data_IF_012330266785
#
_entry.id   IF_012330266785
#
_cell.length_a   1.000
_cell.length_b   1.000
_cell.length_c   1.000
_cell.angle_alpha   90.00
_cell.angle_beta   90.00
_cell.angle_gamma   90.00
#
_symmetry.space_group_name_H-M   'P 1'
#
loop_
_entity.id
_entity.type
_entity.pdbx_description
1 polymer ?
#
# COMPACT_ATOMS: atom_id res chain seq x y z
N UNK A 1 32.83 2.66 18.82
CA UNK A 1 32.53 2.04 18.17
C UNK A 1 33.44 0.65 18.46
N UNK A 2 32.80 -0.27 19.64
CA UNK A 2 33.60 -1.60 20.02
C UNK A 2 33.06 -2.45 19.10
N UNK A 3 33.86 -3.07 17.98
CA UNK A 3 33.80 -4.23 17.70
C UNK A 3 33.00 -4.75 15.79
N UNK A 4 33.23 -4.38 14.94
CA UNK A 4 33.10 -4.21 13.47
C UNK A 4 32.78 -5.99 12.97
N UNK A 5 33.40 -6.81 14.28
CA UNK A 5 33.19 -7.89 13.97
C UNK A 5 31.79 -8.51 14.29
N UNK A 6 31.38 -7.68 14.93
CA UNK A 6 29.82 -8.37 15.43
C UNK A 6 28.61 -7.99 14.63
N UNK A 7 29.14 -7.09 13.23
CA UNK A 7 27.99 -6.48 12.50
C UNK A 7 27.70 -7.63 11.31
N UNK A 8 28.39 -8.38 11.05
CA UNK A 8 28.69 -9.80 10.31
C UNK A 8 27.56 -10.91 11.11
N UNK A 9 27.36 -11.25 12.49
CA UNK A 9 26.72 -12.03 13.10
C UNK A 9 25.41 -11.29 13.45
N UNK A 10 25.43 -10.41 13.38
CA UNK A 10 24.05 -9.61 13.60
C UNK A 10 23.25 -9.53 12.61
N UNK A 11 23.84 -9.22 11.31
CA UNK A 11 22.97 -9.45 9.87
C UNK A 11 22.57 -10.59 9.73
N UNK A 12 23.60 -11.35 9.51
CA UNK A 12 23.58 -12.99 9.53
C UNK A 12 22.41 -13.72 10.58
N UNK A 13 22.37 -13.41 11.88
CA UNK A 13 21.32 -14.10 12.74
C UNK A 13 19.74 -13.71 12.06
N UNK A 14 19.76 -12.11 12.29
CA UNK A 14 18.65 -11.62 11.70
C UNK A 14 18.11 -12.04 10.37
N UNK A 15 18.94 -12.12 9.57
CA UNK A 15 18.42 -12.84 7.70
C UNK A 15 17.55 -13.79 8.53
N UNK A 16 18.80 -15.28 9.08
CA UNK A 16 18.12 -16.16 9.20
C UNK A 16 16.86 -16.22 9.89
N UNK A 17 16.50 -15.84 11.12
CA UNK A 17 15.16 -15.28 12.15
C UNK A 17 14.14 -14.90 11.46
N UNK A 18 14.37 -13.70 10.10
CA UNK A 18 12.98 -13.42 9.10
C UNK A 18 12.71 -14.24 8.07
N UNK A 19 13.76 -14.96 7.50
CA UNK A 19 13.46 -16.35 6.71
C UNK A 19 12.77 -17.56 7.24
N UNK A 20 12.71 -17.29 8.59
CA UNK A 20 12.23 -18.77 9.31
C UNK A 20 11.42 -18.30 9.37
N UNK A 21 11.33 -17.18 9.69
CA UNK A 21 9.52 -16.76 10.73
C UNK A 21 8.72 -16.27 9.13
N UNK A 22 8.85 -15.90 8.08
CA UNK A 22 8.39 -15.88 6.70
C UNK A 22 8.42 -16.88 6.49
N UNK A 23 8.71 -18.17 6.32
CA UNK A 23 8.00 -19.25 5.69
C UNK A 23 7.05 -19.92 6.86
N UNK A 24 6.60 -19.41 8.37
CA UNK A 24 5.45 -19.90 9.16
C UNK A 24 4.80 -18.78 8.28
N UNK A 25 4.83 -17.40 8.17
CA UNK A 25 3.42 -16.42 7.61
C UNK A 25 3.10 -17.29 6.61
N UNK A 26 3.65 -17.44 5.70
CA UNK A 26 3.60 -18.23 4.44
C UNK A 26 2.85 -19.04 4.67
N UNK A 27 2.96 -20.55 5.79
CA UNK A 27 1.82 -21.92 5.79
C UNK A 27 1.01 -21.12 6.51
N UNK A 28 0.86 -20.06 7.61
CA UNK A 28 -0.34 -19.88 8.17
C UNK A 28 -1.38 -18.65 6.84
N UNK A 29 -1.02 -17.87 5.56
CA UNK A 29 -0.95 -17.40 4.79
C UNK A 29 -1.74 -18.58 4.04
N UNK A 30 -1.77 -19.84 4.18
CA UNK A 30 -2.30 -20.82 2.92
C UNK A 30 -3.53 -21.42 3.29
N UNK A 31 -3.76 -21.51 4.60
CA UNK A 31 -4.95 -21.95 5.68
C UNK A 31 -6.14 -21.23 4.83
N UNK A 32 -6.87 -22.04 4.08
CA UNK A 32 -8.42 -21.26 4.21
C UNK A 32 -9.11 -20.60 5.03
N UNK A 33 -9.22 -19.54 5.25
CA UNK A 33 -9.44 -18.43 6.33
C UNK A 33 -10.85 -18.02 5.87
N UNK A 34 -11.93 -19.10 6.62
CA UNK A 34 -13.23 -18.73 6.81
C UNK A 34 -13.39 -17.23 7.98
N UNK A 35 -13.08 -16.25 7.81
CA UNK A 35 -12.55 -14.92 8.42
C UNK A 35 -14.47 -14.79 8.72
N UNK A 36 -14.76 -15.01 9.60
CA UNK A 36 -16.30 -15.03 10.23
C UNK A 36 -15.95 -14.69 11.44
N UNK A 37 -15.63 -15.74 12.63
CA UNK A 37 -15.83 -15.70 13.88
C UNK A 37 -14.26 -16.14 14.47
N UNK A 38 -14.20 -15.03 15.13
CA UNK A 38 -12.43 -15.86 16.41
C UNK A 38 -12.45 -14.43 16.73
N UNK A 39 -13.40 -13.28 17.61
CA UNK A 39 -12.73 -12.05 18.01
C UNK A 39 -12.06 -12.67 19.85
N UNK A 40 -12.43 -14.04 19.78
CA UNK A 40 -11.46 -14.93 21.18
C UNK A 40 -10.86 -15.74 21.22
N UNK A 41 -9.73 -15.91 20.38
CA UNK A 41 -8.99 -17.13 20.47
C UNK A 41 -7.62 -17.20 20.05
N UNK A 42 -6.53 -17.90 20.60
CA UNK A 42 -5.15 -18.04 19.76
C UNK A 42 -4.72 -18.44 18.17
N UNK A 43 -6.30 -17.79 17.56
CA UNK A 43 -6.19 -18.04 15.76
C UNK A 43 -6.54 -16.69 15.42
N UNK A 44 -6.80 -15.82 16.31
CA UNK A 44 -6.61 -14.35 15.77
C UNK A 44 -5.54 -13.65 15.40
N UNK A 45 -5.47 -12.97 13.88
CA UNK A 45 -4.13 -12.53 13.54
C UNK A 45 -3.81 -11.39 14.42
N UNK A 46 -3.95 -10.82 15.07
CA UNK A 46 -3.83 -10.10 16.39
C UNK A 46 -2.43 -11.05 17.33
N UNK A 47 -3.02 -12.21 17.81
CA UNK A 47 -2.67 -13.13 18.25
C UNK A 47 -1.56 -13.86 17.33
N UNK A 48 -1.57 -14.39 16.08
CA UNK A 48 -0.39 -14.82 15.35
C UNK A 48 0.77 -14.13 15.57
N UNK A 49 0.81 -12.54 15.01
CA UNK A 49 1.16 -11.58 15.25
C UNK A 49 2.29 -11.20 16.95
N UNK A 50 1.18 -11.38 17.49
CA UNK A 50 1.73 -11.68 19.07
C UNK A 50 2.76 -12.88 19.46
N UNK A 51 2.52 -14.25 18.78
CA UNK A 51 3.14 -15.47 18.96
C UNK A 51 4.49 -14.99 18.09
N UNK A 52 4.14 -15.03 16.78
CA UNK A 52 5.50 -15.00 15.69
C UNK A 52 6.47 -13.32 16.61
N UNK A 53 6.38 -12.45 17.25
CA UNK A 53 6.91 -11.31 17.72
C UNK A 53 7.84 -12.13 18.95
N UNK A 54 7.34 -13.29 19.97
CA UNK A 54 7.61 -13.83 20.56
C UNK A 54 8.58 -14.57 20.09
N UNK A 55 8.49 -15.48 19.28
CA UNK A 55 9.78 -16.39 18.26
C UNK A 55 10.89 -15.43 17.96
N UNK A 56 10.09 -14.38 17.43
CA UNK A 56 12.33 -13.44 17.20
C UNK A 56 11.97 -13.27 18.01
N UNK A 57 11.94 -12.49 19.14
CA UNK A 57 12.55 -12.17 20.38
C UNK A 57 13.01 -13.62 21.05
N UNK A 58 13.19 -14.70 21.37
CA UNK A 58 13.20 -15.57 21.70
C UNK A 58 14.53 -16.11 20.72
N UNK A 59 14.48 -15.95 19.55
CA UNK A 59 15.45 -16.44 18.76
C UNK A 59 16.91 -15.32 18.15
N UNK A 60 16.54 -14.07 19.01
CA UNK A 60 17.57 -13.29 19.25
C UNK A 60 18.30 -12.69 20.45
N UNK A 61 17.29 -13.16 21.81
CA UNK A 61 17.82 -13.17 22.98
C UNK A 61 18.95 -14.22 23.02
N UNK A 62 18.66 -15.77 22.37
CA UNK A 62 18.97 -17.00 22.34
C UNK A 62 20.54 -16.71 22.15
N UNK A 63 20.80 -15.87 21.01
CA UNK A 63 22.15 -15.89 20.34
C UNK A 63 22.29 -14.18 20.62
N UNK A 64 21.86 -13.70 21.69
CA UNK A 64 22.69 -12.00 22.11
C UNK A 64 21.82 -11.80 23.46
N UNK A 65 22.09 -12.59 24.30
CA UNK A 65 21.54 -12.63 26.00
C UNK A 65 21.32 -11.62 26.69
N UNK A 66 22.50 -10.83 26.30
CA UNK A 66 22.87 -9.56 27.07
C UNK A 66 21.88 -8.50 26.07
N UNK A 67 21.49 -8.30 25.15
CA UNK A 67 20.67 -7.29 23.85
C UNK A 67 19.02 -7.59 25.08
N UNK A 68 18.46 -6.32 24.51
CA UNK A 68 17.02 -6.24 24.94
C UNK A 68 16.20 -6.08 23.42
N UNK A 69 14.88 -6.64 23.56
CA UNK A 69 13.74 -6.62 22.45
C UNK A 69 12.67 -5.87 22.83
N UNK A 70 12.53 -4.63 21.84
CA UNK A 70 10.94 -4.00 21.56
C UNK A 70 10.35 -4.41 20.65
N UNK A 71 9.14 -4.73 20.98
CA UNK A 71 8.34 -5.06 19.96
C UNK A 71 6.74 -4.37 20.21
N UNK A 72 6.64 -3.80 19.23
CA UNK A 72 5.29 -3.23 18.81
C UNK A 72 4.90 -2.03 19.61
N UNK A 73 4.46 -2.23 21.08
CA UNK A 73 3.73 -1.24 21.82
C UNK A 73 4.20 -0.83 23.15
N UNK A 74 6.20 -0.91 22.95
CA UNK A 74 6.50 -0.74 24.66
C UNK A 74 7.55 0.57 24.66
N UNK A 75 7.41 1.50 23.66
CA UNK A 75 8.40 2.48 23.36
C UNK A 75 8.16 3.55 24.12
N UNK A 76 6.64 3.99 24.55
CA UNK A 76 6.08 5.29 25.09
C UNK A 76 6.56 4.92 26.55
N UNK A 77 6.58 3.69 27.07
CA UNK A 77 7.26 3.18 28.48
C UNK A 77 8.34 3.16 28.71
N UNK A 78 9.36 4.01 28.09
CA UNK A 78 11.27 4.06 28.49
C UNK A 78 11.21 5.53 28.81
N UNK A 79 11.34 6.29 29.69
CA UNK A 79 11.53 7.59 29.79
C UNK A 79 13.21 7.82 29.95
N UNK A 80 14.26 6.84 30.00
CA UNK A 80 15.32 6.37 29.94
C UNK A 80 16.37 5.85 28.73
N UNK A 81 17.17 6.27 28.23
CA UNK A 81 18.37 5.81 27.34
C UNK A 81 18.40 4.85 27.92
N UNK A 82 18.83 3.20 27.57
CA UNK A 82 19.77 2.59 28.00
C UNK A 82 21.27 2.18 26.93
N UNK A 83 22.24 2.28 27.67
CA UNK A 83 23.86 1.77 27.13
C UNK A 83 23.90 0.65 26.42
N UNK A 84 22.67 -0.63 26.52
CA UNK A 84 22.67 -2.15 25.60
C UNK A 84 22.02 -1.73 24.33
N UNK A 85 22.26 -2.55 23.44
CA UNK A 85 22.12 -2.97 22.09
C UNK A 85 20.72 -2.95 22.36
N UNK A 86 19.57 -3.03 21.69
CA UNK A 86 17.99 -2.81 21.31
C UNK A 86 17.76 -3.29 20.18
N UNK A 87 17.16 -4.63 20.10
CA UNK A 87 16.37 -5.14 18.82
C UNK A 87 14.86 -4.43 18.53
N UNK A 88 14.65 -3.61 17.58
CA UNK A 88 12.97 -3.51 17.85
C UNK A 88 12.82 -4.34 16.46
N UNK A 89 11.44 -5.03 16.82
CA UNK A 89 11.27 -5.98 16.32
C UNK A 89 9.55 -5.82 15.71
N UNK A 90 9.01 -5.93 14.29
CA UNK A 90 7.99 -6.70 14.10
C UNK A 90 7.89 -7.29 13.57
N UNK A 91 7.03 -8.46 13.50
CA UNK A 91 6.60 -10.00 12.52
C UNK A 91 5.77 -9.66 11.38
N UNK A 92 4.75 -8.72 11.35
CA UNK A 92 3.87 -7.83 10.34
C UNK A 92 3.65 -6.50 10.48
N UNK A 93 4.60 -5.70 9.54
CA UNK A 93 3.98 -4.25 9.28
C UNK A 93 2.82 -4.45 8.05
N UNK A 94 2.10 -4.11 8.82
CA UNK A 94 0.67 -4.74 7.97
C UNK A 94 -0.35 -5.94 8.59
N UNK A 95 -1.24 -5.69 9.35
CA UNK A 95 -2.03 -6.51 9.90
C UNK A 95 -3.40 -6.76 8.73
N UNK A 96 -3.45 -5.69 8.16
CA UNK A 96 -4.75 -5.28 7.50
C UNK A 96 -4.66 -6.30 6.42
N UNK A 97 -3.30 -5.73 5.53
CA UNK A 97 -3.01 -6.50 4.16
C UNK A 97 -2.53 -8.18 4.39
N UNK A 98 -2.46 -8.93 5.60
CA UNK A 98 -2.34 -10.22 6.17
C UNK A 98 -3.53 -10.71 6.34
N UNK A 99 -4.64 -10.02 6.71
CA UNK A 99 -6.27 -10.42 6.89
C UNK A 99 -6.51 -10.10 5.58
N UNK A 100 -6.54 -9.41 4.34
CA UNK A 100 -7.08 -9.26 3.29
C UNK A 100 -6.42 -10.02 2.64
N UNK A 101 -5.05 -10.86 2.52
CA UNK A 101 -4.09 -11.29 1.79
C UNK A 101 -3.78 -10.87 0.70
N UNK A 102 -3.58 -9.64 1.04
CA UNK A 102 -2.59 -8.57 0.09
C UNK A 102 -1.26 -8.60 0.02
N UNK A 103 -0.69 -9.05 -0.77
CA UNK A 103 1.15 -9.56 -0.69
C UNK A 103 2.00 -8.65 -0.31
N UNK A 104 1.52 -7.38 0.53
CA UNK A 104 2.62 -6.42 0.81
C UNK A 104 2.63 -6.33 2.71
N UNK A 105 3.23 -7.56 2.92
CA UNK A 105 3.01 -7.95 4.31
C UNK A 105 4.52 -8.33 4.79
N UNK A 106 5.66 -7.34 5.37
CA UNK A 106 6.60 -7.60 5.89
C UNK A 106 7.24 -7.78 7.35
N UNK A 107 8.07 -8.75 8.04
CA UNK A 107 8.77 -8.71 9.25
C UNK A 107 10.38 -7.68 8.99
N UNK A 108 10.42 -7.22 9.88
CA UNK A 108 11.01 -5.46 10.21
C UNK A 108 12.08 -6.07 11.57
N UNK A 109 13.27 -6.33 11.58
CA UNK A 109 13.84 -6.33 12.47
C UNK A 109 15.18 -4.94 12.13
N UNK A 110 15.19 -4.40 13.28
CA UNK A 110 16.49 -3.24 13.73
C UNK A 110 17.14 -3.50 14.76
N UNK A 111 18.39 -3.12 14.69
CA UNK A 111 19.26 -3.62 16.23
C UNK A 111 19.80 -1.70 16.05
N UNK A 112 19.56 -1.50 17.34
CA UNK A 112 20.07 0.00 18.17
C UNK A 112 20.73 -0.31 18.82
N UNK A 113 21.93 0.95 18.67
CA UNK A 113 22.61 1.45 20.02
C UNK A 113 22.90 2.83 19.66
N UNK A 114 22.70 3.24 21.09
CA UNK A 114 22.83 4.63 21.19
C UNK A 114 21.99 5.44 20.33
N UNK A 115 20.40 5.42 20.17
CA UNK A 115 19.25 5.31 19.07
C UNK A 115 19.80 5.85 17.91
N UNK A 116 20.87 5.12 17.59
CA UNK A 116 21.25 4.73 15.41
C UNK A 116 21.19 3.26 15.54
N UNK A 117 20.00 3.61 14.54
CA UNK A 117 20.03 1.57 13.86
C UNK A 117 21.49 1.44 13.29
N UNK A 118 21.99 -0.19 13.54
CA UNK A 118 23.21 -0.41 12.94
C UNK A 118 23.10 -1.62 12.06
N UNK A 119 22.05 -1.99 12.21
CA UNK A 119 21.51 -3.38 11.21
C UNK A 119 19.90 -3.12 10.93
N UNK A 120 20.09 -3.78 9.86
CA UNK A 120 18.53 -3.22 9.28
C UNK A 120 17.99 -4.10 8.23
N UNK A 121 16.90 -5.38 9.06
CA UNK A 121 16.13 -6.26 7.67
C UNK A 121 14.67 -6.25 7.97
N UNK A 122 14.12 -6.07 6.46
CA UNK A 122 13.17 -6.21 6.28
C UNK A 122 12.71 -7.16 4.91
N UNK A 123 12.18 -8.05 5.05
CA UNK A 123 11.20 -9.24 4.69
C UNK A 123 9.56 -9.48 4.47
N UNK A 124 9.85 -9.29 2.96
CA UNK A 124 8.24 -9.75 2.70
C UNK A 124 8.91 -11.14 2.04
N UNK A 125 7.62 -12.22 3.09
CA UNK A 125 7.86 -13.01 2.43
C UNK A 125 6.96 -13.32 0.76
N UNK A 126 5.91 -13.22 0.53
CA UNK A 126 4.67 -12.86 -0.13
C UNK A 126 5.56 -12.62 -2.09
N UNK A 127 6.05 -11.75 -1.57
CA UNK A 127 7.24 -11.10 -3.17
C UNK A 127 8.66 -11.04 -3.15
N UNK A 128 9.09 -12.26 -2.07
CA UNK A 128 10.73 -12.90 -1.89
C UNK A 128 11.50 -11.67 -1.80
N UNK A 129 10.89 -10.45 -1.46
CA UNK A 129 12.36 -9.51 -1.56
C UNK A 129 12.81 -9.41 0.24
N UNK A 130 14.10 -9.58 0.19
CA UNK A 130 14.73 -9.20 1.72
C UNK A 130 15.40 -8.07 1.33
N UNK A 131 15.76 -6.97 2.10
CA UNK A 131 16.33 -5.91 2.13
C UNK A 131 16.86 -5.96 3.85
N UNK A 132 18.39 -5.52 3.21
CA UNK A 132 19.26 -5.79 4.19
C UNK A 132 20.34 -4.15 4.24
N UNK A 133 20.46 -3.72 5.54
CA UNK A 133 21.69 -2.54 5.44
C UNK A 133 22.07 -2.92 6.95
N UNK A 134 23.52 -2.76 6.64
CA UNK A 134 24.45 -2.52 7.68
C UNK A 134 24.95 -0.74 7.68
N UNK A 135 25.02 -0.06 8.52
CA UNK A 135 25.47 1.33 8.75
C UNK A 135 27.22 0.91 8.25
N UNK A 136 27.02 2.25 7.31
CA UNK A 136 28.07 2.45 6.61
C UNK A 136 28.76 0.89 5.16
N UNK A 137 28.18 -0.04 5.37
CA UNK A 137 28.02 -0.66 4.24
C UNK A 137 27.14 -0.60 3.22
N UNK A 138 26.45 0.15 2.65
CA UNK A 138 25.77 -0.16 1.90
C UNK A 138 23.98 -0.82 2.24
N UNK A 139 22.93 -0.25 0.98
CA UNK A 139 22.28 -1.11 1.38
C UNK A 139 21.81 -2.31 0.13
N UNK A 140 20.83 -3.31 0.08
CA UNK A 140 21.03 -4.71 -0.47
C UNK A 140 19.52 -5.06 -0.52
N UNK A 141 18.86 -5.54 -1.72
CA UNK A 141 17.79 -6.16 -1.97
C UNK A 141 18.06 -7.40 -2.64
N UNK A 142 17.72 -8.92 -1.84
CA UNK A 142 18.02 -10.27 -2.68
C UNK A 142 19.56 -10.43 -2.42
N UNK A 143 20.49 -9.72 -1.84
CA UNK A 143 21.90 -9.71 -2.59
C UNK A 143 22.50 -8.57 -3.42
N UNK A 144 21.61 -8.02 -4.00
CA UNK A 144 22.05 -7.01 -5.24
C UNK A 144 21.70 -5.58 -4.34
N UNK A 145 22.92 -4.70 -4.63
CA UNK A 145 22.96 -3.66 -4.12
C UNK A 145 21.73 -2.47 -4.70
N UNK A 146 21.35 -1.79 -3.98
CA UNK A 146 20.08 -0.84 -3.77
C UNK A 146 21.14 0.82 -3.76
N UNK A 147 20.22 1.28 -4.59
CA UNK A 147 20.29 2.78 -4.57
C UNK A 147 18.84 3.65 -4.75
N UNK A 148 19.00 4.57 -3.92
CA UNK A 148 17.75 5.76 -4.15
C UNK A 148 17.88 6.24 -5.97
N UNK A 149 16.71 5.78 -6.63
CA UNK A 149 16.91 7.17 -8.15
C UNK A 149 16.28 8.49 -7.83
N UNK A 150 17.01 9.31 -8.06
CA UNK A 150 17.59 10.58 -8.09
C UNK A 150 16.38 11.51 -9.00
N UNK A 151 15.21 12.57 -8.23
CA UNK A 151 14.16 13.13 -9.28
C UNK A 151 14.12 15.04 -8.79
N UNK A 152 14.41 15.62 -10.00
CA UNK A 152 14.39 16.77 -9.84
C UNK A 152 13.50 17.73 -9.71
N UNK A 153 12.49 17.36 -9.82
CA UNK A 153 10.86 17.26 -9.30
C UNK A 153 9.99 16.92 -8.79
N UNK A 154 9.22 17.33 -8.30
CA UNK A 154 7.87 16.32 -7.57
C UNK A 154 6.84 16.02 -8.78
N UNK A 155 7.16 16.98 -9.67
CA UNK A 155 5.65 16.10 -11.12
C UNK A 155 6.43 14.93 -11.62
N UNK A 156 8.06 14.35 -11.28
CA UNK A 156 8.57 13.67 -12.04
C UNK A 156 8.16 12.28 -10.97
N UNK A 157 7.84 12.06 -9.94
CA UNK A 157 8.30 11.74 -8.40
C UNK A 157 7.12 10.49 -8.36
N UNK A 158 7.34 9.64 -7.97
CA UNK A 158 6.12 8.88 -7.48
C UNK A 158 6.23 8.57 -5.80
N UNK A 159 5.16 9.25 -5.04
CA UNK A 159 4.99 9.30 -3.96
C UNK A 159 4.59 8.04 -3.10
N UNK A 160 4.76 7.23 -1.81
CA UNK A 160 4.11 6.56 -1.33
C UNK A 160 3.73 7.26 -0.05
N UNK A 161 2.00 6.94 0.53
CA UNK A 161 1.76 7.08 1.97
C UNK A 161 0.61 5.68 2.30
N UNK A 162 0.11 6.57 3.51
CA UNK A 162 -0.79 5.57 4.23
C UNK A 162 -1.98 6.39 4.80
N UNK A 163 -2.93 5.86 4.87
CA UNK A 163 -4.59 6.36 5.19
C UNK A 163 -4.97 5.53 6.38
N UNK A 164 -4.41 3.94 6.75
CA UNK A 164 -5.13 3.26 7.50
C UNK A 164 -5.03 3.33 8.99
N UNK A 165 -3.85 4.44 9.48
CA UNK A 165 -3.83 4.77 10.82
C UNK A 165 -4.45 5.62 11.08
N UNK A 166 -5.39 6.42 10.59
CA UNK A 166 -6.67 7.43 11.21
C UNK A 166 -7.91 7.05 11.65
N UNK A 167 -7.91 6.74 12.34
CA UNK A 167 -9.16 6.17 13.42
C UNK A 167 -10.01 7.68 13.23
N UNK A 168 -9.70 8.77 13.30
CA UNK A 168 -10.58 9.85 13.67
C UNK A 168 -11.36 10.56 12.15
N UNK A 169 -12.26 11.03 12.31
CA UNK A 169 -12.71 12.24 11.06
C UNK A 169 -11.52 13.08 11.48
N UNK A 170 -11.35 13.48 12.08
CA UNK A 170 -10.21 14.99 11.88
C UNK A 170 -9.38 14.34 11.45
N UNK A 171 -8.12 13.55 11.62
CA UNK A 171 -7.41 13.18 11.44
C UNK A 171 -7.42 12.78 9.56
N UNK A 172 -8.28 12.06 9.43
CA UNK A 172 -8.35 11.60 8.00
C UNK A 172 -8.66 13.26 7.03
N UNK A 173 -9.45 13.72 7.42
CA UNK A 173 -9.71 15.00 7.28
C UNK A 173 -8.26 15.69 6.90
N UNK A 174 -7.41 15.58 7.77
CA UNK A 174 -5.79 16.55 7.12
C UNK A 174 -5.20 15.93 6.59
N UNK A 175 -5.13 14.33 6.78
CA UNK A 175 -4.56 13.49 5.84
C UNK A 175 -5.40 14.01 4.35
N UNK A 176 -6.34 13.76 4.04
CA UNK A 176 -7.14 13.88 2.55
C UNK A 176 -6.72 15.40 2.12
N UNK A 177 -6.83 16.33 2.67
CA UNK A 177 -6.40 17.58 2.64
C UNK A 177 -4.60 17.38 1.57
N UNK A 178 -3.54 17.28 2.91
CA UNK A 178 -2.29 16.93 2.53
C UNK A 178 -2.27 15.98 1.12
N UNK A 179 -3.20 15.20 0.82
CA UNK A 179 -3.28 14.48 -0.08
C UNK A 179 -3.49 15.09 -1.58
N UNK A 180 -4.66 16.08 -1.40
CA UNK A 180 -5.07 16.70 -2.51
C UNK A 180 -3.86 17.80 -2.72
N UNK A 181 -3.31 18.50 -2.21
CA UNK A 181 -2.25 18.95 -2.27
C UNK A 181 -1.39 18.89 -3.08
N UNK A 182 -1.14 17.34 -3.06
CA UNK A 182 -0.12 16.62 -3.31
C UNK A 182 -0.26 16.36 -4.65
N UNK A 183 -1.21 15.75 -5.05
CA UNK A 183 -2.08 15.19 -6.30
C UNK A 183 -1.81 16.34 -7.40
N UNK A 184 -1.68 17.28 -7.25
CA UNK A 184 -1.53 18.23 -8.28
C UNK A 184 0.12 18.44 -8.99
N UNK A 185 1.08 17.84 -7.95
CA UNK A 185 2.35 18.30 -7.99
C UNK A 185 3.09 16.85 -8.01
N UNK A 186 2.47 15.95 -8.23
CA UNK A 186 3.63 14.53 -8.31
C UNK A 186 2.70 13.94 -9.95
N UNK A 187 3.73 13.27 -10.43
CA UNK A 187 3.52 12.20 -11.19
C UNK A 187 2.48 11.23 -11.03
N UNK A 188 2.19 10.61 -9.19
CA UNK A 188 1.58 9.73 -8.94
C UNK A 188 1.43 9.53 -7.79
N UNK A 189 0.81 8.63 -7.00
CA UNK A 189 0.68 8.44 -5.49
C UNK A 189 0.17 6.80 -5.09
N UNK A 190 0.44 6.08 -4.29
CA UNK A 190 0.27 4.61 -3.91
C UNK A 190 0.21 4.72 -2.45
N UNK A 191 -0.90 4.06 -1.74
CA UNK A 191 -1.00 3.74 -0.74
C UNK A 191 -1.37 2.04 -0.73
N UNK A 192 -0.28 1.55 0.18
CA UNK A 192 0.06 0.01 -0.32
C UNK A 192 -0.14 -0.67 1.68
N UNK A 193 -0.12 0.21 2.58
CA UNK A 193 -0.22 -1.10 3.85
C UNK A 193 0.73 -1.25 4.79
N UNK A 194 2.48 -0.51 3.72
CA UNK A 194 3.12 -1.21 4.90
C UNK A 194 4.00 0.12 4.56
N UNK A 195 4.31 0.52 6.04
CA UNK A 195 5.65 1.75 6.08
C UNK A 195 6.58 1.77 5.81
N UNK A 196 7.28 -0.05 6.17
CA UNK A 196 8.36 -0.01 5.88
C UNK A 196 8.91 -0.86 4.61
N UNK A 197 8.05 -1.31 4.22
CA UNK A 197 7.85 -2.08 3.10
C UNK A 197 8.06 -0.17 2.05
N UNK A 198 7.08 0.75 2.18
CA UNK A 198 7.54 1.92 1.09
C UNK A 198 8.55 2.40 1.15
N UNK A 199 9.55 2.77 2.37
CA UNK A 199 10.77 3.05 2.37
C UNK A 199 11.80 2.24 1.82
N UNK A 200 11.68 1.04 1.59
CA UNK A 200 12.59 -0.08 0.79
C UNK A 200 12.08 -0.15 -0.74
N UNK A 201 10.31 0.76 -0.97
CA UNK A 201 10.47 0.92 -2.30
C UNK A 201 11.01 2.21 -2.66
N UNK A 202 11.15 3.00 -1.96
CA UNK A 202 11.82 4.10 -1.76
C UNK A 202 13.38 4.43 -1.97
N UNK A 203 13.83 3.02 -1.40
CA UNK A 203 15.35 3.01 -1.04
C UNK A 203 15.93 1.56 -2.15
N UNK A 204 14.62 1.39 -3.27
CA UNK A 204 15.14 0.75 -4.00
C UNK A 204 15.37 1.51 -5.83
N UNK A 205 15.13 2.73 -5.12
CA UNK A 205 14.56 3.54 -6.93
C UNK A 205 13.19 3.23 -7.16
N UNK A 206 12.36 2.55 -6.96
CA UNK A 206 11.04 2.21 -7.06
C UNK A 206 10.11 3.29 -7.26
N UNK A 207 10.36 4.13 -6.10
CA UNK A 207 9.88 5.31 -5.90
C UNK A 207 10.25 6.22 -5.33
N UNK A 208 10.25 7.40 -5.42
CA UNK A 208 11.09 8.68 -5.11
C UNK A 208 10.66 9.37 -3.63
N UNK A 209 9.60 8.85 -3.42
CA UNK A 209 9.67 9.47 -1.05
C UNK A 209 8.27 8.60 -1.12
N UNK A 210 8.43 8.57 0.11
CA UNK A 210 7.12 8.12 1.61
C UNK A 210 6.93 9.44 2.65
N UNK A 211 5.51 9.61 2.79
CA UNK A 211 5.45 10.07 4.41
C UNK A 211 4.46 9.10 4.80
N UNK A 212 4.45 9.45 6.12
CA UNK A 212 3.69 8.28 7.17
C UNK A 212 3.61 9.29 8.19
N UNK A 213 2.66 8.93 8.88
CA UNK A 213 2.29 9.43 10.27
C UNK A 213 1.71 8.30 11.51
N UNK A 214 1.93 8.51 12.76
CA UNK A 214 2.05 7.68 13.66
C UNK A 214 2.06 6.17 13.33
N UNK A 215 3.36 6.13 12.59
CA UNK A 215 4.73 4.68 12.67
C UNK A 215 5.13 4.23 13.22
N UNK A 216 4.97 3.16 13.89
CA UNK A 216 5.84 2.68 15.20
C UNK A 216 7.35 2.43 14.56
N UNK A 217 8.14 2.81 16.03
CA UNK A 217 9.43 2.81 15.17
C UNK A 217 9.59 1.49 14.94
N UNK A 218 9.23 0.57 15.74
CA UNK A 218 9.85 -1.32 15.25
C UNK A 218 9.29 -1.46 13.47
N UNK A 219 8.38 -0.78 13.20
CA UNK A 219 7.98 -0.92 11.75
C UNK A 219 9.15 -0.10 11.06
N UNK A 220 9.51 1.16 11.46
CA UNK A 220 10.25 1.97 10.69
C UNK A 220 11.19 1.87 10.46
N UNK A 221 12.16 1.28 11.97
CA UNK A 221 14.04 1.66 12.36
C UNK A 221 14.66 0.91 11.24
N UNK A 222 14.15 -0.29 10.82
CA UNK A 222 15.05 -0.89 10.03
C UNK A 222 15.06 -0.10 8.55
N UNK A 223 13.95 -0.13 8.00
CA UNK A 223 13.94 0.78 6.60
C UNK A 223 14.25 2.25 6.90
N UNK A 224 14.36 2.77 7.72
CA UNK A 224 15.49 4.17 7.56
C UNK A 224 16.80 3.74 7.67
N UNK A 225 17.18 2.65 8.30
CA UNK A 225 18.51 2.26 7.94
C UNK A 225 18.75 2.09 6.52
N UNK A 226 18.31 0.96 5.85
CA UNK A 226 18.15 0.79 4.13
C UNK A 226 18.04 2.16 3.42
N UNK A 227 17.35 2.72 3.62
CA UNK A 227 17.02 4.14 2.99
C UNK A 227 18.11 5.21 2.73
N UNK A 228 18.74 5.19 4.09
CA UNK A 228 20.05 6.18 4.00
C UNK A 228 21.10 5.43 3.91
N UNK A 229 21.60 4.08 3.81
CA UNK A 229 22.66 3.46 3.31
C UNK A 229 22.48 3.20 1.41
N UNK A 230 21.26 3.47 1.34
CA UNK A 230 20.44 3.49 -0.35
C UNK A 230 21.17 4.92 -0.85
N UNK A 231 21.47 5.59 0.23
CA UNK A 231 21.50 7.05 -0.16
C UNK A 231 20.59 8.13 -0.02
N UNK A 232 19.25 7.33 0.29
CA UNK A 232 18.27 8.53 0.53
C UNK A 232 18.17 9.30 1.75
N UNK A 233 17.26 10.46 2.04
CA UNK A 233 16.95 11.21 2.87
C UNK A 233 15.93 10.98 4.11
N UNK A 234 15.78 10.61 5.50
CA UNK A 234 14.82 10.79 6.19
C UNK A 234 14.58 12.05 7.01
N UNK A 235 13.32 12.43 7.39
CA UNK A 235 13.24 14.47 7.77
C UNK A 235 11.46 13.91 8.72
N UNK A 236 11.46 14.36 10.05
CA UNK A 236 10.36 14.26 10.22
C UNK A 236 9.36 15.10 9.37
N UNK A 237 8.08 14.83 9.35
CA UNK A 237 7.73 15.69 8.95
C UNK A 237 7.18 17.23 9.41
N UNK A 238 7.58 17.70 10.28
CA UNK A 238 7.76 18.84 10.99
C UNK A 238 8.90 19.72 10.46
N UNK A 239 9.48 19.52 9.41
CA UNK A 239 11.50 19.03 9.22
C UNK A 239 12.04 19.43 9.86
N UNK A 240 12.49 18.98 11.11
CA UNK A 240 13.66 18.46 11.95
C UNK A 240 14.02 17.61 11.78
N UNK A 241 15.27 17.02 12.25
CA UNK A 241 15.71 15.77 12.34
C UNK A 241 15.01 14.69 12.36
N UNK A 242 15.20 13.30 11.49
CA UNK A 242 14.47 12.79 11.94
C UNK A 242 14.50 11.65 13.33
N UNK A 243 13.82 11.78 14.24
CA UNK A 243 13.99 11.07 15.11
C UNK A 243 12.86 9.50 15.24
N UNK A 244 13.91 8.55 15.90
CA UNK A 244 13.19 6.80 16.31
C UNK A 244 12.61 7.22 16.88
N UNK A 245 12.22 8.08 17.81
CA UNK A 245 10.63 7.80 18.71
C UNK A 245 9.84 8.97 18.50
N UNK A 246 10.15 9.89 17.54
CA UNK A 246 8.95 10.04 16.61
C UNK A 246 8.28 9.07 15.70
N UNK A 247 6.79 9.31 15.59
CA UNK A 247 5.91 8.50 15.07
C UNK A 247 5.79 9.00 13.39
N UNK A 248 6.13 10.37 13.39
CA UNK A 248 6.18 11.02 11.75
C UNK A 248 7.73 11.00 11.07
N UNK A 249 7.41 10.68 9.80
CA UNK A 249 8.44 10.37 8.76
C UNK A 249 8.01 10.57 7.56
N UNK A 250 8.85 11.33 7.07
CA UNK A 250 8.87 11.65 5.50
C UNK A 250 10.46 10.89 5.12
N UNK A 251 10.48 10.16 4.24
CA UNK A 251 11.61 9.41 3.59
C UNK A 251 11.54 9.84 2.05
N UNK A 252 13.00 10.14 1.30
CA UNK A 252 12.70 10.48 0.29
C UNK A 252 14.27 10.08 -0.48
N UNK A 253 14.16 10.12 -2.00
CA UNK A 253 15.44 9.83 -2.71
C UNK A 253 16.91 10.75 -2.44
N UNK A 254 16.08 12.32 -2.17
CA UNK A 254 17.34 13.18 -1.61
C UNK A 254 16.95 14.26 -0.41
N UNK A 255 17.70 15.44 0.12
CA UNK A 255 17.11 16.29 0.85
C UNK A 255 15.73 17.63 0.44
N UNK A 256 16.05 17.47 -1.00
CA UNK A 256 15.61 18.46 -1.64
C UNK A 256 13.80 18.28 -1.73
N UNK A 257 13.62 16.94 -2.15
CA UNK A 257 12.58 16.14 -1.89
C UNK A 257 11.81 16.65 -1.00
N UNK A 258 12.48 16.25 -0.33
CA UNK A 258 12.18 15.85 1.34
C UNK A 258 11.93 17.04 1.45
N UNK A 259 12.63 17.91 1.99
CA UNK A 259 12.29 19.57 1.94
C UNK A 259 11.11 20.24 1.11
N UNK A 260 10.78 19.76 -0.03
CA UNK A 260 9.55 20.23 -0.33
C UNK A 260 7.96 19.52 0.13
N UNK A 261 8.22 17.86 0.38
CA UNK A 261 7.30 17.08 0.76
C UNK A 261 6.91 18.34 1.98
N UNK A 262 7.96 18.25 3.25
CA UNK A 262 7.45 19.01 4.03
C UNK A 262 6.89 20.38 4.02
N UNK A 263 6.74 21.17 3.17
CA UNK A 263 5.91 21.95 2.49
C UNK A 263 4.82 22.07 2.16
N UNK A 264 4.31 21.22 1.89
CA UNK A 264 3.41 20.29 1.28
C UNK A 264 2.12 19.38 2.33
N UNK A 265 3.11 18.52 2.98
CA UNK A 265 2.15 17.85 3.92
C UNK A 265 2.64 18.47 5.46
N UNK A 266 1.43 19.18 5.89
CA UNK A 266 1.33 19.14 7.04
C UNK A 266 0.90 18.07 7.70
N UNK A 267 1.48 18.46 9.43
CA UNK A 267 1.75 17.53 10.25
C UNK A 267 0.23 17.46 10.78
N UNK A 268 -0.35 16.47 11.49
CA UNK A 268 -1.10 16.05 11.57
C UNK A 268 -1.28 15.87 13.56
N UNK A 269 -1.70 16.70 14.12
CA UNK A 269 -1.51 16.57 15.41
C UNK A 269 -2.84 15.08 16.10
N UNK A 270 -1.96 14.46 17.04
CA UNK A 270 -2.48 13.71 18.09
C UNK A 270 -3.67 13.77 18.63
N UNK A 271 -3.81 15.40 19.33
CA UNK A 271 -4.73 15.33 19.85
C UNK A 271 -6.20 16.32 19.17
N UNK A 272 -6.05 16.34 17.91
CA UNK A 272 -7.05 16.71 16.99
C UNK A 272 -8.41 15.89 18.06
N UNK A 273 -9.59 16.29 18.53
CA UNK A 273 -10.73 15.85 19.37
C UNK A 273 -11.69 15.57 17.80
N UNK A 274 -12.27 14.54 17.67
CA UNK A 274 -13.29 14.56 16.66
C UNK A 274 -14.39 15.93 17.19
N UNK A 275 -14.60 16.63 16.21
CA UNK A 275 -15.94 17.77 16.13
C UNK A 275 -16.92 16.62 16.57
N UNK A 276 -17.87 17.08 17.26
CA UNK A 276 -18.98 16.31 16.81
C UNK A 276 -19.89 16.94 16.15
N UNK A 277 -20.31 16.02 15.75
CA UNK A 277 -21.01 15.95 14.34
C UNK A 277 -22.42 17.33 15.05
N UNK A 278 -21.54 18.68 14.35
CA UNK A 278 -22.14 19.57 14.71
C UNK A 278 -21.90 20.83 13.69
N UNK A 279 -22.24 20.84 12.21
CA UNK A 279 -22.28 21.51 11.59
C UNK A 279 -23.80 21.05 11.52
N UNK A 280 -24.68 22.29 11.32
CA UNK A 280 -26.50 22.14 10.91
C UNK A 280 -26.37 20.98 10.06
N UNK A 281 -26.48 19.55 9.81
CA UNK A 281 -27.05 18.01 9.25
C UNK A 281 -28.47 18.64 9.44
N UNK A 282 -29.39 19.27 8.57
CA UNK A 282 -30.76 18.69 8.41
C UNK A 282 -30.63 17.38 8.45
N UNK A 283 -31.72 16.74 9.78
CA UNK A 283 -32.21 16.05 10.59
C UNK A 283 -32.64 14.90 8.99
N UNK A 284 -31.72 14.11 8.64
CA UNK A 284 -31.95 12.76 8.13
C UNK A 284 -31.27 11.81 8.65
N UNK A 285 -31.82 10.51 9.34
CA UNK A 285 -31.18 9.46 10.18
C UNK A 285 -30.34 8.98 9.08
N UNK A 286 -29.13 8.78 9.84
CA UNK A 286 -28.43 7.66 8.87
C UNK A 286 -28.59 6.68 9.22
N UNK A 287 -28.93 5.89 7.60
CA UNK A 287 -29.77 4.89 7.72
C UNK A 287 -28.55 3.48 8.61
N UNK A 288 -29.53 2.45 9.28
CA UNK A 288 -29.24 1.43 9.74
C UNK A 288 -28.54 0.65 9.06
N UNK A 289 -26.81 -0.09 9.09
CA UNK A 289 -26.39 -0.78 8.46
C UNK A 289 -26.68 -0.94 6.87
N UNK A 290 -25.35 -0.83 6.65
CA UNK A 290 -24.70 -0.90 5.25
C UNK A 290 -25.38 -2.24 4.70
N UNK A 291 -26.46 -2.70 4.06
CA UNK A 291 -26.94 -3.65 3.90
C UNK A 291 -26.03 -4.15 2.67
N UNK A 292 -24.82 -5.09 2.62
CA UNK A 292 -24.29 -5.35 1.29
C UNK A 292 -25.02 -6.33 0.18
N UNK A 293 -26.18 -6.43 0.79
CA UNK A 293 -26.99 -7.17 -0.35
C UNK A 293 -27.68 -6.13 -1.87
N UNK A 294 -27.52 -4.93 -1.64
CA UNK A 294 -28.20 -3.94 -2.61
C UNK A 294 -27.38 -3.78 -3.63
N UNK A 295 -25.90 -3.70 -3.57
CA UNK A 295 -24.79 -4.00 -4.86
C UNK A 295 -25.27 -5.40 -5.66
N UNK A 296 -26.11 -6.50 -4.74
CA UNK A 296 -25.68 -7.45 -5.99
C UNK A 296 -27.52 -7.80 -6.88
N UNK A 297 -28.04 -7.00 -6.55
CA UNK A 297 -29.13 -6.76 -6.94
C UNK A 297 -29.07 -5.71 -8.50
N UNK A 298 -28.49 -4.68 -7.91
CA UNK A 298 -28.11 -3.44 -8.87
C UNK A 298 -27.43 -4.03 -10.25
N UNK A 299 -26.45 -5.14 -9.86
CA UNK A 299 -25.44 -5.51 -11.21
C UNK A 299 -26.10 -6.84 -11.40
N UNK A 300 -27.36 -7.68 -11.37
CA UNK A 300 -27.91 -8.36 -11.62
C UNK A 300 -29.28 -8.04 -12.46
N UNK A 301 -29.64 -6.51 -12.51
CA UNK A 301 -30.52 -5.88 -13.10
C UNK A 301 -29.92 -4.98 -14.13
N UNK A 302 -28.83 -4.97 -14.38
CA UNK A 302 -28.17 -4.60 -15.27
C UNK A 302 -27.68 -5.49 -16.36
N UNK A 303 -27.40 -6.61 -15.76
CA UNK A 303 -27.59 -7.42 -17.19
C UNK A 303 -28.36 -8.28 -17.56
N UNK A 304 -29.55 -7.97 -16.89
CA UNK A 304 -30.74 -8.43 -18.01
C UNK A 304 -31.19 -7.42 -18.58
N UNK A 305 -30.92 -6.38 -18.39
CA UNK A 305 -30.85 -4.88 -19.60
C UNK A 305 -30.08 -4.82 -20.40
N UNK A 306 -29.66 -5.82 -21.00
CA UNK A 306 -28.64 -5.86 -21.97
C UNK A 306 -29.05 -6.47 -23.14
N UNK A 307 -29.74 -7.68 -22.83
CA UNK A 307 -30.39 -8.93 -24.25
C UNK A 307 -30.95 -8.11 -25.04
N UNK A 308 -30.66 -7.65 -26.13
CA UNK A 308 -30.87 -7.61 -26.81
C UNK A 308 -32.00 -8.58 -27.76
N UNK A 309 -33.13 -8.26 -27.83
CA UNK A 309 -34.07 -9.33 -28.56
C UNK A 309 -34.23 -9.99 -29.61
N UNK A 310 -33.02 -11.42 -28.97
CA UNK A 310 -32.79 -12.23 -30.74
C UNK A 310 -34.38 -12.21 -31.43
N UNK A 311 -34.70 -12.20 -32.65
CA UNK A 311 -36.05 -12.64 -32.87
C UNK A 311 -35.88 -13.71 -33.58
N UNK A 312 -36.59 -14.82 -32.67
CA UNK A 312 -36.66 -16.80 -33.16
C UNK A 312 -37.35 -16.13 -34.66
N UNK A 313 -36.58 -16.54 -35.40
CA UNK A 313 -37.60 -17.22 -36.76
C UNK A 313 -37.09 -18.93 -37.03
N UNK A 314 -38.59 -19.57 -36.54
CA UNK A 314 -38.83 -20.25 -36.61
C UNK A 314 -38.99 -20.69 -38.13
N UNK A 315 -38.04 -22.20 -38.10
CA UNK A 315 -37.96 -22.91 -39.27
C UNK A 315 -37.56 -24.24 -38.69
N UNK A 316 -39.06 -24.79 -38.63
CA UNK A 316 -38.43 -26.62 -38.14
C UNK A 316 -38.01 -27.29 -38.83
N UNK A 317 -37.02 -28.41 -38.67
CA UNK A 317 -37.66 -29.69 -39.54
C UNK A 317 -36.59 -30.42 -40.41
N UNK A 318 -36.12 -31.48 -39.51
CA UNK A 318 -35.29 -32.46 -40.51
C UNK A 318 -33.88 -32.49 -40.51
N UNK A 319 -33.15 -33.79 -39.60
CA UNK A 319 -32.41 -35.05 -40.06
C UNK A 319 -31.70 -35.00 -41.29
N UNK A 320 -30.04 -35.46 -41.26
CA UNK A 320 -29.82 -36.57 -41.35
C UNK A 320 -28.07 -36.66 -41.34
N UNK A 321 -28.35 -37.77 -40.61
CA UNK A 321 -26.53 -38.08 -40.79
C UNK A 321 -25.50 -38.06 -41.84
N UNK A 322 -24.14 -37.94 -41.20
CA UNK A 322 -23.49 -38.76 -41.94
C UNK A 322 -21.42 -38.32 -43.02
N UNK A 323 -20.87 -38.46 -42.95
CA UNK A 323 -19.26 -38.91 -43.46
C UNK A 323 -18.58 -37.86 -44.30
N UNK A 324 -17.72 -37.82 -43.96
CA UNK A 324 -16.49 -38.11 -44.66
C UNK A 324 -15.58 -36.95 -45.63
N UNK A 325 -14.10 -36.86 -45.71
CA UNK A 325 -13.31 -36.84 -46.47
C UNK A 325 -13.51 -34.90 -47.24
N UNK A 326 -12.18 -34.54 -46.69
CA UNK A 326 -10.76 -34.78 -47.35
C UNK A 326 -10.66 -33.98 -49.02
N UNK A 327 -9.61 -32.75 -48.78
CA UNK A 327 -8.65 -32.23 -49.46
C UNK A 327 -9.06 -31.59 -50.76
N UNK A 328 -8.06 -30.91 -50.87
CA UNK A 328 -7.68 -29.87 -51.59
C UNK A 328 -7.98 -28.82 -53.01
N UNK A 329 -7.50 -27.80 -52.60
CA UNK A 329 -6.52 -26.63 -53.68
C UNK A 329 -7.33 -26.00 -54.30
N UNK A 330 -6.57 -24.81 -54.42
CA UNK A 330 -5.95 -23.81 -55.36
C UNK A 330 -7.26 -23.07 -56.21
N UNK A 331 -7.23 -21.39 -55.96
CA UNK A 331 -7.12 -20.43 -57.25
C UNK A 331 -8.01 -19.52 -57.35
N UNK A 332 -7.47 -17.92 -56.87
CA UNK A 332 -8.10 -16.90 -57.41
C UNK A 332 -9.19 -16.34 -57.98
N UNK A 333 -10.57 -15.50 -57.27
CA UNK A 333 -10.22 -14.10 -58.16
C UNK A 333 -11.13 -13.62 -56.63
N UNK A 334 -10.46 -12.09 -57.27
CA UNK A 334 -11.18 -10.51 -56.47
C UNK A 334 -12.78 -10.79 -56.26
N UNK A 335 -12.98 -10.57 -54.73
CA UNK A 335 -14.28 -9.95 -54.61
C UNK A 335 -14.08 -9.13 -53.45
N UNK A 336 -14.48 -7.32 -53.21
CA UNK A 336 -14.29 -6.92 -51.65
C UNK A 336 -15.62 -7.24 -50.59
N UNK A 337 -14.72 -7.47 -49.82
CA UNK A 337 -16.40 -7.89 -48.70
C UNK A 337 -15.50 -6.80 -47.66
N UNK A 338 -16.62 -5.99 -47.17
CA UNK A 338 -15.64 -5.32 -45.68
C UNK A 338 -16.06 -6.18 -44.23
N UNK A 339 -15.02 -6.70 -43.89
CA UNK A 339 -15.00 -7.54 -42.64
C UNK A 339 -15.02 -6.11 -41.64
N UNK A 340 -16.66 -6.39 -41.05
CA UNK A 340 -16.56 -5.53 -39.47
C UNK A 340 -15.91 -6.24 -38.47
N UNK A 341 -14.44 -5.31 -38.00
CA UNK A 341 -13.91 -5.41 -36.92
C UNK A 341 -15.21 -5.16 -35.85
N UNK A 342 -15.57 -5.74 -34.68
CA UNK A 342 -16.53 -5.21 -33.56
C UNK A 342 -16.06 -4.00 -33.33
N UNK A 343 -16.68 -3.11 -33.68
CA UNK A 343 -16.68 -1.88 -32.86
C UNK A 343 -16.49 -1.15 -31.80
N UNK A 344 -15.47 -0.43 -31.77
CA UNK A 344 -14.64 0.18 -30.59
C UNK A 344 -16.38 0.71 -29.70
N UNK A 345 -16.78 0.18 -28.25
CA UNK A 345 -17.41 0.84 -27.51
C UNK A 345 -17.20 2.46 -27.56
N UNK A 346 -18.31 3.32 -28.68
CA UNK A 346 -17.71 5.12 -28.75
C UNK A 346 -18.00 5.07 -27.59
N UNK A 347 -16.64 5.88 -27.19
CA UNK A 347 -16.58 7.19 -26.25
C UNK A 347 -17.83 7.62 -25.17
N UNK A 348 -18.81 7.68 -25.91
CA UNK A 348 -20.09 8.01 -25.05
C UNK A 348 -21.04 7.34 -24.45
N UNK A 349 -20.67 5.71 -24.82
CA UNK A 349 -21.68 5.11 -23.78
C UNK A 349 -20.84 4.58 -22.79
N UNK A 350 -19.95 4.59 -22.48
CA UNK A 350 -19.18 5.05 -21.55
C UNK A 350 -18.98 6.07 -20.38
N UNK A 351 -19.36 7.31 -21.00
CA UNK A 351 -19.95 8.52 -20.61
C UNK A 351 -21.03 8.65 -19.71
N UNK A 352 -22.15 7.75 -20.50
CA UNK A 352 -23.41 7.60 -20.05
C UNK A 352 -23.53 6.65 -19.26
N UNK A 353 -22.87 5.52 -18.89
CA UNK A 353 -22.96 4.84 -17.80
C UNK A 353 -22.37 5.43 -16.66
N UNK A 354 -21.26 6.41 -16.68
CA UNK A 354 -20.55 6.85 -15.08
C UNK A 354 -21.33 8.06 -15.18
N UNK A 355 -22.25 8.88 -16.21
CA UNK A 355 -23.07 9.68 -15.88
C UNK A 355 -24.52 9.24 -15.07
N UNK A 356 -25.13 8.12 -15.25
CA UNK A 356 -26.34 7.24 -14.91
C UNK A 356 -25.82 6.94 -13.34
N UNK A 357 -24.67 6.49 -12.95
CA UNK A 357 -24.05 5.84 -11.87
C UNK A 357 -23.90 7.11 -10.54
N UNK A 358 -23.25 8.52 -11.02
CA UNK A 358 -23.31 9.30 -10.43
C UNK A 358 -24.54 10.21 -9.70
N UNK A 359 -26.06 10.02 -11.02
CA UNK A 359 -27.00 10.40 -11.25
C UNK A 359 -27.74 9.61 -9.62
N UNK A 360 -27.70 7.90 -9.40
CA UNK A 360 -27.93 7.41 -8.54
C UNK A 360 -27.57 7.46 -7.37
N UNK A 361 -26.24 8.23 -7.13
CA UNK A 361 -25.69 8.22 -5.59
C UNK A 361 -26.39 9.58 -5.11
N UNK A 362 -26.69 8.91 -3.23
CA UNK A 362 -26.97 10.44 -2.37
C UNK A 362 -26.15 11.40 -2.16
N UNK A 363 -26.81 12.42 -2.56
CA UNK A 363 -26.59 14.21 -2.56
C UNK A 363 -24.99 14.59 -2.24
N UNK A 364 -24.63 13.91 -0.96
CA UNK A 364 -23.78 14.17 -0.25
C UNK A 364 -22.00 13.65 -1.36
N UNK A 365 -21.95 12.56 -1.77
CA UNK A 365 -21.52 11.81 -2.52
C UNK A 365 -20.94 12.63 -3.88
N UNK A 366 -22.48 13.14 -4.01
CA UNK A 366 -22.66 14.04 -5.40
C UNK A 366 -21.74 15.18 -5.60
N UNK A 367 -21.34 15.58 -4.50
CA UNK A 367 -20.74 16.83 -4.63
C UNK A 367 -19.18 16.49 -4.21
N UNK A 368 -18.87 15.97 -3.91
CA UNK A 368 -17.47 15.38 -3.76
C UNK A 368 -17.20 14.60 -4.96
N UNK A 369 -17.91 14.83 -6.23
CA UNK A 369 -17.23 13.70 -7.14
C UNK A 369 -17.74 14.35 -8.42
N UNK A 370 -18.45 15.35 -8.18
CA UNK A 370 -18.89 16.42 -9.39
C UNK A 370 -17.77 17.29 -9.34
N UNK A 371 -16.98 17.83 -8.63
CA UNK A 371 -15.63 18.80 -8.40
C UNK A 371 -14.45 17.87 -9.11
N UNK A 372 -14.57 16.64 -9.00
CA UNK A 372 -13.85 16.01 -9.62
C UNK A 372 -13.86 15.97 -11.27
N UNK A 373 -15.23 15.75 -11.64
CA UNK A 373 -15.83 15.51 -13.18
C UNK A 373 -15.73 16.43 -13.81
N UNK A 374 -16.22 18.13 -13.11
CA UNK A 374 -15.80 19.34 -13.63
C UNK A 374 -14.88 19.28 -13.81
N UNK A 375 -13.98 18.94 -13.13
CA UNK A 375 -12.33 19.16 -13.35
C UNK A 375 -11.36 18.61 -14.86
N UNK A 376 -12.69 17.16 -15.18
CA UNK A 376 -12.14 16.38 -16.42
C UNK A 376 -12.36 17.48 -17.71
N UNK A 377 -13.82 17.91 -17.34
CA UNK A 377 -14.87 18.81 -18.68
C UNK A 377 -13.99 19.76 -19.37
N UNK A 378 -12.42 20.72 -18.14
CA UNK A 378 -12.24 21.47 -19.02
C UNK A 378 -10.80 20.58 -20.01
N UNK A 379 -10.86 19.60 -20.05
CA UNK A 379 -9.37 18.95 -20.50
C UNK A 379 -10.26 18.59 -22.00
N UNK A 380 -11.59 18.96 -22.18
CA UNK A 380 -12.54 18.48 -23.56
C UNK A 380 -12.63 19.99 -24.49
N UNK A 381 -12.13 21.02 -24.20
CA UNK A 381 -12.39 22.46 -25.00
C UNK A 381 -11.71 22.23 -26.30
N UNK A 382 -12.10 22.30 -27.42
CA UNK A 382 -11.55 22.33 -28.89
C UNK A 382 -10.96 23.45 -28.85
N UNK A 383 -10.58 24.31 -28.68
CA UNK A 383 -9.96 26.16 -28.84
C UNK A 383 -8.63 25.76 -29.05
N UNK A 384 -7.92 25.09 -27.96
CA UNK A 384 -6.47 24.77 -27.97
C UNK A 384 -5.63 24.02 -28.81
N UNK A 385 -6.34 23.65 -30.18
CA UNK A 385 -5.92 22.73 -30.90
C UNK A 385 -5.76 23.62 -32.50
N UNK A 386 -4.82 25.18 -32.46
CA UNK A 386 -4.33 25.88 -33.54
C UNK A 386 -3.38 27.11 -32.79
N UNK A 387 -2.37 26.78 -32.25
CA UNK A 387 -1.26 28.18 -32.69
C UNK A 387 -0.17 27.48 -32.24
#
# INVERSE_FOLDING_TARGET
>A
MRHPENLIEYEKVSINVVLYVGNQIKADSSLDRNIGEAKNSTHSIAGAHQNLNALISEELLRHFPNHEVIVDSQIGERSKPTDKPIWLVSAFDSQLNFEHTFPYVCISIALVVNSDPIIGVVYNPFLNKLYTAKKHFGAYCNGSRIRVRSCESLQDALILFEFSVFHKNAQLNEALKNTRSLFWSVRGTRAMGSAAMDLCTVASGSANASFHFDSKSSQIAAAVLILTEAGGYAIDTNGDRFNLMSANLIAACDENIAKILVSIVESIPDALEDIPDGLESSDEPIPEAFDSTIILESVDDALESNEDPVEETSVESEEDSNLDSMADDASESREESVVDTPGAATDKSLGALAFKLVEDMRDPVKDAITDVVDATALVSDPVLLTI
#
